data_IF_018089454482
#
_entry.id   IF_018089454482
#
_cell.length_a   1.000
_cell.length_b   1.000
_cell.length_c   1.000
_cell.angle_alpha   90.00
_cell.angle_beta   90.00
_cell.angle_gamma   90.00
#
_symmetry.space_group_name_H-M   'P 1'
#
loop_
_entity.id
_entity.type
_entity.pdbx_description
1 polymer ?
#
# COMPACT_ATOMS: atom_id res chain seq x y z
N UNK A 1 23.80 -15.36 19.47
CA UNK A 1 22.57 -15.08 20.31
C UNK A 1 20.90 -15.21 19.31
N UNK A 2 20.48 -15.96 19.62
CA UNK A 2 19.21 -15.64 18.84
C UNK A 2 18.21 -15.63 19.48
N UNK A 3 16.79 -14.88 19.05
CA UNK A 3 15.57 -14.91 19.83
C UNK A 3 14.68 -16.01 19.99
N UNK A 4 14.51 -16.90 21.22
CA UNK A 4 13.73 -18.02 20.89
C UNK A 4 11.78 -18.02 20.68
N UNK A 5 11.45 -17.50 19.31
CA UNK A 5 10.75 -17.07 19.01
C UNK A 5 9.12 -17.88 19.20
N UNK A 6 9.63 -18.75 19.74
CA UNK A 6 8.09 -19.73 20.55
C UNK A 6 8.05 -18.92 22.00
N UNK A 7 8.59 -18.02 22.39
CA UNK A 7 8.45 -17.26 24.23
C UNK A 7 8.34 -16.03 23.79
N UNK A 8 8.10 -15.08 25.12
CA UNK A 8 7.65 -13.87 24.59
C UNK A 8 9.25 -13.09 24.80
N UNK A 9 9.57 -11.79 24.24
CA UNK A 9 10.73 -11.52 24.13
C UNK A 9 11.00 -10.72 25.62
N UNK A 10 10.19 -11.07 26.50
CA UNK A 10 10.68 -10.62 27.37
C UNK A 10 11.00 -12.36 28.84
N UNK A 11 10.84 -13.27 28.05
CA UNK A 11 10.95 -14.29 28.80
C UNK A 11 12.54 -14.69 29.08
N UNK A 12 12.79 -15.39 30.10
CA UNK A 12 13.83 -15.77 30.36
C UNK A 12 14.68 -16.08 29.05
N UNK A 13 14.53 -17.07 28.69
CA UNK A 13 15.04 -17.37 27.09
C UNK A 13 15.93 -16.50 25.87
N UNK A 14 14.74 -15.11 26.47
CA UNK A 14 15.34 -14.07 25.48
C UNK A 14 15.45 -12.53 26.19
N UNK A 15 16.02 -13.03 27.38
CA UNK A 15 16.67 -11.89 28.31
C UNK A 15 17.67 -11.33 27.92
N UNK A 16 18.87 -12.42 27.44
CA UNK A 16 20.33 -11.55 27.27
C UNK A 16 20.01 -10.83 26.33
N UNK A 17 19.72 -11.27 25.12
CA UNK A 17 19.90 -10.66 23.89
C UNK A 17 19.19 -9.76 23.51
N UNK A 18 18.04 -9.52 24.20
CA UNK A 18 17.10 -8.43 24.82
C UNK A 18 17.79 -7.04 25.68
N UNK A 19 18.12 -7.57 27.04
CA UNK A 19 19.16 -6.47 27.05
C UNK A 19 20.34 -6.16 26.53
N UNK A 20 21.02 -7.25 25.69
CA UNK A 20 22.07 -6.85 25.00
C UNK A 20 21.68 -6.02 24.27
N UNK A 21 20.48 -6.01 23.40
CA UNK A 21 19.78 -4.60 22.12
C UNK A 21 20.01 -3.52 22.65
N UNK A 22 19.35 -3.95 23.79
CA UNK A 22 19.07 -2.25 25.07
C UNK A 22 19.85 -1.84 25.65
N UNK A 23 20.99 -2.01 25.90
CA UNK A 23 22.51 -1.73 26.48
C UNK A 23 23.30 -1.37 25.01
N UNK A 24 22.89 -1.71 23.65
CA UNK A 24 23.52 -1.27 22.87
C UNK A 24 23.12 -0.07 21.98
N UNK A 25 21.78 -0.01 21.91
CA UNK A 25 20.72 0.69 21.55
C UNK A 25 20.98 2.56 22.88
N UNK A 26 21.09 1.95 24.08
CA UNK A 26 21.48 3.11 24.50
C UNK A 26 22.94 3.61 25.29
N UNK A 27 23.99 2.82 24.42
CA UNK A 27 25.59 3.61 24.22
C UNK A 27 25.44 3.92 22.45
N UNK A 28 24.58 3.88 22.04
CA UNK A 28 23.95 5.11 20.72
C UNK A 28 23.74 5.94 20.99
N UNK A 29 22.85 5.78 21.43
CA UNK A 29 21.61 6.96 21.92
C UNK A 29 20.92 7.22 23.35
N UNK A 30 21.62 7.49 24.06
CA UNK A 30 21.82 8.00 25.27
C UNK A 30 20.58 8.23 26.00
N UNK A 31 19.67 9.40 25.35
CA UNK A 31 18.67 10.19 25.67
C UNK A 31 17.02 9.18 24.97
N UNK A 32 17.57 8.36 24.26
CA UNK A 32 16.24 7.31 24.32
C UNK A 32 15.75 6.82 25.26
N UNK A 33 14.54 7.18 25.72
CA UNK A 33 13.51 6.29 26.67
C UNK A 33 13.57 5.05 26.74
N UNK A 34 13.32 4.23 27.44
CA UNK A 34 13.78 2.82 27.17
C UNK A 34 12.42 2.56 27.30
N UNK A 35 10.95 2.91 27.52
CA UNK A 35 9.84 2.53 26.84
C UNK A 35 9.90 2.60 24.97
N UNK A 36 10.62 3.68 24.56
CA UNK A 36 10.88 3.74 22.70
C UNK A 36 11.53 2.25 22.86
N UNK A 37 12.66 1.78 23.52
CA UNK A 37 13.58 0.98 23.12
C UNK A 37 12.69 -0.12 23.19
N UNK A 38 12.40 -1.03 24.15
CA UNK A 38 11.38 -1.96 24.74
C UNK A 38 10.12 -2.07 23.19
N UNK A 39 9.38 -0.81 22.86
CA UNK A 39 8.47 -0.26 21.97
C UNK A 39 9.25 -1.10 20.90
N UNK A 40 10.37 -0.71 19.96
CA UNK A 40 10.77 -0.83 19.00
C UNK A 40 11.55 -2.52 19.07
N UNK A 41 12.10 -3.10 20.54
CA UNK A 41 12.41 -4.64 20.70
C UNK A 41 10.64 -5.34 20.31
N UNK A 42 9.92 -5.45 21.11
CA UNK A 42 8.86 -5.84 20.90
C UNK A 42 8.39 -5.76 19.53
N UNK A 43 8.22 -4.33 18.13
CA UNK A 43 8.04 -5.04 17.46
C UNK A 43 8.75 -5.41 16.76
N UNK A 44 9.95 -5.34 16.61
CA UNK A 44 11.15 -6.01 15.79
C UNK A 44 11.03 -7.64 16.17
N UNK A 45 10.85 -8.07 17.42
CA UNK A 45 10.56 -9.44 17.77
C UNK A 45 8.93 -9.96 17.27
N UNK A 46 8.17 -9.54 17.17
CA UNK A 46 6.89 -10.08 16.61
C UNK A 46 6.95 -9.52 15.42
N UNK A 47 7.45 -9.17 14.71
CA UNK A 47 7.94 -9.08 13.21
C UNK A 47 8.53 -10.71 12.59
N UNK A 48 9.86 -10.85 13.24
CA UNK A 48 10.31 -11.94 13.24
C UNK A 48 9.66 -13.68 13.55
N UNK A 49 8.80 -13.27 14.90
CA UNK A 49 7.76 -14.45 15.17
C UNK A 49 7.06 -14.64 13.77
N UNK A 50 6.54 -13.19 13.53
CA UNK A 50 5.41 -13.70 12.64
C UNK A 50 5.93 -14.08 10.67
N UNK A 51 6.88 -13.86 11.05
CA UNK A 51 7.73 -14.01 9.41
C UNK A 51 7.62 -15.83 9.48
N UNK A 52 8.25 -16.43 10.90
CA UNK A 52 8.37 -17.78 10.81
C UNK A 52 7.56 -18.41 10.90
N UNK A 53 6.07 -17.93 12.03
CA UNK A 53 4.67 -18.43 11.35
C UNK A 53 3.97 -18.03 9.69
N UNK A 54 4.73 -17.71 9.01
CA UNK A 54 4.43 -17.33 7.79
C UNK A 54 5.17 -18.41 6.61
N UNK A 55 6.45 -18.77 7.59
CA UNK A 55 7.45 -20.12 6.49
C UNK A 55 6.87 -21.04 7.12
N UNK A 56 6.62 -21.30 8.36
CA UNK A 56 6.29 -22.72 8.33
C UNK A 56 4.40 -22.82 8.29
N UNK A 57 3.78 -21.91 7.79
CA UNK A 57 2.61 -22.23 7.10
C UNK A 57 2.48 -22.00 5.57
N UNK A 58 3.68 -22.60 4.88
CA UNK A 58 4.19 -22.26 3.75
C UNK A 58 3.28 -21.20 3.02
N UNK A 59 3.02 -19.77 3.75
CA UNK A 59 2.01 -19.00 3.35
C UNK A 59 3.29 -17.58 2.74
N UNK A 60 4.36 -17.76 2.65
CA UNK A 60 5.02 -16.16 2.85
C UNK A 60 5.29 -16.29 1.29
N UNK A 61 5.07 -16.79 0.81
CA UNK A 61 4.80 -16.22 -1.13
C UNK A 61 3.64 -15.90 -1.39
N UNK A 62 2.31 -16.49 -0.84
CA UNK A 62 1.03 -15.87 -0.70
C UNK A 62 1.21 -14.03 -0.37
N UNK A 63 1.53 -13.98 0.93
CA UNK A 63 1.89 -13.33 1.88
C UNK A 63 2.69 -11.62 0.77
N UNK A 64 4.02 -12.23 0.43
CA UNK A 64 4.79 -11.17 -0.76
C UNK A 64 4.11 -11.16 -2.11
N UNK A 65 3.29 -11.69 -2.59
CA UNK A 65 2.19 -11.77 -3.78
C UNK A 65 1.36 -10.21 -2.82
N UNK A 66 0.29 -10.51 -1.79
CA UNK A 66 -0.21 -9.50 -1.71
C UNK A 66 0.41 -8.59 -1.06
N UNK A 67 1.09 -8.29 -0.44
CA UNK A 67 2.05 -6.76 -0.27
C UNK A 67 2.34 -6.22 -2.01
N UNK A 68 3.44 -6.93 -2.71
CA UNK A 68 3.61 -6.50 -3.67
C UNK A 68 2.13 -5.85 -4.42
N UNK A 69 0.74 -6.00 -4.55
CA UNK A 69 -0.56 -6.15 -4.56
C UNK A 69 -0.86 -4.64 -4.14
N UNK A 70 -0.57 -4.69 -2.78
CA UNK A 70 -0.82 -3.15 -2.15
C UNK A 70 -0.29 -2.40 -2.83
N UNK A 71 1.06 -2.32 -2.23
CA UNK A 71 2.62 -2.01 -3.15
C UNK A 71 2.01 -0.99 -4.49
N UNK A 72 1.09 -1.66 -5.20
CA UNK A 72 0.85 -1.26 -6.53
C UNK A 72 -0.27 -0.37 -6.41
N UNK A 73 -1.42 -1.00 -5.60
CA UNK A 73 -2.62 -0.15 -5.26
C UNK A 73 -2.48 1.23 -4.79
N UNK A 74 -1.31 1.43 -3.99
CA UNK A 74 -0.84 2.49 -3.39
C UNK A 74 -0.10 3.31 -4.05
N UNK A 75 0.77 2.97 -5.14
CA UNK A 75 1.44 3.56 -6.50
C UNK A 75 0.83 4.53 -6.98
N UNK A 76 -0.31 3.35 -7.76
CA UNK A 76 -1.30 3.95 -8.30
C UNK A 76 -2.03 5.17 -7.79
N UNK A 77 -2.93 4.90 -6.61
CA UNK A 77 -3.11 6.32 -5.86
C UNK A 77 -2.40 7.84 -5.57
N UNK A 78 -0.94 7.40 -5.01
CA UNK A 78 -0.38 8.57 -5.33
C UNK A 78 0.13 9.32 -6.91
N UNK A 79 0.21 8.39 -7.70
CA UNK A 79 0.57 8.84 -8.75
C UNK A 79 -0.66 9.99 -9.60
N UNK A 80 -2.35 9.18 -9.09
CA UNK A 80 -3.59 10.20 -9.32
C UNK A 80 -3.69 11.05 -8.42
N UNK A 81 -3.28 11.29 -7.06
CA UNK A 81 -2.88 12.46 -6.46
C UNK A 81 -1.87 13.66 -6.76
N UNK A 82 -0.96 13.19 -7.41
CA UNK A 82 -0.39 14.13 -7.85
C UNK A 82 -0.73 14.31 -9.33
N UNK A 83 -1.13 13.76 -9.53
CA UNK A 83 -1.44 14.12 -11.08
C UNK A 83 -3.04 15.59 -11.09
N UNK A 84 -3.85 15.10 -10.17
CA UNK A 84 -5.14 15.92 -9.38
C UNK A 84 -4.43 17.19 -9.57
N UNK A 85 -3.66 17.06 -8.62
CA UNK A 85 -3.17 18.60 -8.25
C UNK A 85 -2.30 19.40 -9.31
N UNK A 86 -1.49 18.73 -10.19
CA UNK A 86 -1.50 19.70 -11.35
C UNK A 86 -2.63 19.02 -12.90
N UNK A 87 -3.85 18.97 -12.55
CA UNK A 87 -5.02 19.06 -13.32
C UNK A 87 -5.78 20.74 -13.07
N UNK A 88 -4.86 21.43 -14.35
CA UNK A 88 -5.44 22.77 -14.01
C UNK A 88 -7.22 22.80 -14.76
N UNK A 89 -7.42 21.97 -15.78
CA UNK A 89 -9.18 22.09 -16.47
C UNK A 89 -10.27 21.78 -15.83
N UNK A 90 -9.82 21.34 -14.49
CA UNK A 90 -11.27 20.70 -13.83
C UNK A 90 -11.74 21.97 -12.79
N UNK A 91 -12.76 22.18 -13.03
CA UNK A 91 -13.27 23.05 -11.37
C UNK A 91 -12.85 22.91 -9.81
N UNK A 92 -13.22 23.57 -9.27
CA UNK A 92 -12.39 23.23 -7.76
C UNK A 92 -13.33 22.36 -6.93
N UNK A 93 -15.03 22.25 -7.66
CA UNK A 93 -15.53 21.46 -6.69
C UNK A 93 -15.65 19.76 -7.29
N UNK A 94 -15.18 19.51 -8.56
CA UNK A 94 -15.04 18.32 -8.86
C UNK A 94 -13.55 17.59 -8.35
N UNK A 95 -12.46 18.74 -8.28
CA UNK A 95 -11.32 18.36 -7.70
C UNK A 95 -11.55 18.14 -6.41
N UNK A 96 -12.02 18.76 -5.56
CA UNK A 96 -11.86 18.49 -3.92
C UNK A 96 -13.09 16.93 -3.93
N UNK A 97 -14.24 17.14 -4.92
CA UNK A 97 -14.88 15.62 -4.72
C UNK A 97 -13.87 14.29 -5.21
N UNK A 98 -13.04 14.71 -5.55
CA UNK A 98 -12.29 13.40 -5.94
C UNK A 98 -10.85 13.39 -5.33
N UNK A 99 -10.61 14.82 -4.42
CA UNK A 99 -9.50 14.28 -3.75
C UNK A 99 -9.95 13.62 -2.33
N UNK A 100 -11.50 14.31 -1.81
CA UNK A 100 -12.06 13.32 -0.52
C UNK A 100 -11.81 12.35 -0.79
N UNK A 101 -12.43 11.79 -1.69
CA UNK A 101 -12.52 9.99 -2.08
C UNK A 101 -10.99 9.35 -2.13
N UNK A 102 -9.80 10.12 -3.10
CA UNK A 102 -8.50 9.72 -3.17
C UNK A 102 -7.79 9.79 -1.61
N UNK A 103 -7.96 10.68 -1.21
CA UNK A 103 -7.32 10.64 0.33
C UNK A 103 -8.05 9.98 1.43
N UNK A 104 -8.89 9.14 1.27
CA UNK A 104 -9.65 8.26 2.13
C UNK A 104 -8.51 7.16 2.92
N UNK A 105 -8.47 6.73 4.31
CA UNK A 105 -8.09 5.65 4.60
C UNK A 105 -8.08 4.20 3.46
N UNK A 106 -9.02 3.94 3.24
CA UNK A 106 -9.58 2.95 2.26
C UNK A 106 -9.48 3.10 0.23
N UNK A 107 -8.87 4.56 0.00
CA UNK A 107 -8.93 4.41 -1.22
C UNK A 107 -8.06 3.33 -2.41
N UNK A 108 -6.96 2.99 -1.39
CA UNK A 108 -6.57 2.09 -2.28
C UNK A 108 -7.42 0.54 -2.51
N UNK A 109 -8.43 0.60 -1.88
CA UNK A 109 -9.66 -0.65 -2.38
C UNK A 109 -9.99 -0.50 -3.48
N UNK A 110 -10.34 1.18 -3.90
CA UNK A 110 -10.80 1.49 -5.47
C UNK A 110 -9.78 1.73 -6.46
N UNK A 111 -8.18 0.80 -6.14
CA UNK A 111 -7.83 0.89 -7.53
C UNK A 111 -7.34 -0.60 -7.75
N UNK A 112 -7.96 -0.62 -9.06
CA UNK A 112 -7.38 -1.97 -9.76
C UNK A 112 -6.20 -2.71 -9.47
N UNK A 113 -6.04 -3.82 -9.00
CA UNK A 113 -4.71 -4.95 -9.01
C UNK A 113 -4.02 -4.73 -10.62
N UNK A 114 -2.54 -4.86 -10.41
CA UNK A 114 -2.16 -5.25 -12.00
C UNK A 114 -1.40 -6.67 -11.30
N UNK A 115 -2.08 -6.97 -12.31
CA UNK A 115 -1.72 -9.01 -12.85
C UNK A 115 -0.16 -8.82 -13.70
N UNK A 116 0.52 -9.60 -13.11
CA UNK A 116 1.93 -9.83 -14.31
C UNK A 116 1.42 -10.04 -15.70
N UNK A 117 1.85 -9.67 -16.71
CA UNK A 117 1.89 -9.91 -18.24
C UNK A 117 2.96 -10.36 -18.85
N UNK A 118 3.29 -10.75 -19.98
CA UNK A 118 4.34 -10.87 -20.50
C UNK A 118 5.14 -9.38 -21.35
N UNK A 119 4.35 -8.29 -21.32
CA UNK A 119 4.67 -7.29 -21.24
C UNK A 119 4.68 -5.97 -20.52
N UNK A 120 4.28 -6.61 -19.58
CA UNK A 120 4.22 -5.80 -18.25
C UNK A 120 3.27 -5.77 -17.08
N UNK A 121 2.32 -5.37 -16.95
CA UNK A 121 1.08 -5.66 -16.05
C UNK A 121 -0.22 -5.13 -17.02
N UNK A 122 -1.67 -6.53 -16.39
CA UNK A 122 -2.91 -5.94 -16.97
C UNK A 122 -3.30 -5.49 -16.07
N UNK A 123 -3.98 -4.63 -15.87
CA UNK A 123 -4.96 -4.15 -15.06
C UNK A 123 -6.50 -4.33 -15.52
N UNK A 124 -6.62 -4.49 -14.28
CA UNK A 124 -8.52 -5.25 -14.83
C UNK A 124 -9.55 -4.38 -13.66
N UNK A 125 -9.99 -3.30 -14.63
CA UNK A 125 -11.31 -2.81 -14.04
C UNK A 125 -12.09 -3.27 -12.90
N UNK A 126 -12.88 -2.88 -11.75
CA UNK A 126 -13.94 -3.73 -11.19
C UNK A 126 -15.35 -3.44 -12.27
N UNK A 127 -15.70 -4.56 -11.93
CA UNK A 127 -17.68 -4.86 -12.71
C UNK A 127 -18.16 -3.20 -12.03
N UNK A 128 -18.50 -3.17 -10.75
CA UNK A 128 -19.41 -2.60 -10.19
C UNK A 128 -18.31 -0.90 -10.45
N UNK A 129 -17.56 -0.64 -11.15
CA UNK A 129 -16.71 0.64 -11.23
C UNK A 129 -17.74 1.16 -12.53
N UNK A 130 -18.30 2.47 -12.05
CA UNK A 130 -18.82 3.61 -12.81
C UNK A 130 -18.10 4.22 -14.04
N UNK A 131 -18.57 3.89 -15.27
CA UNK A 131 -18.35 4.96 -16.69
C UNK A 131 -17.37 6.25 -16.01
N UNK A 132 -18.27 6.65 -14.93
CA UNK A 132 -17.68 8.43 -14.40
C UNK A 132 -16.25 8.10 -13.83
N UNK A 133 -16.04 7.33 -12.97
CA UNK A 133 -14.90 7.03 -12.25
C UNK A 133 -13.79 6.69 -13.08
N UNK A 134 -14.30 5.80 -13.93
CA UNK A 134 -13.05 5.50 -15.04
C UNK A 134 -12.55 6.49 -15.77
N UNK A 135 -13.24 7.15 -16.29
CA UNK A 135 -12.79 8.34 -16.80
C UNK A 135 -11.86 9.58 -16.03
N UNK A 136 -12.29 9.50 -14.45
CA UNK A 136 -11.40 10.17 -14.08
C UNK A 136 -10.44 9.78 -13.75
N UNK A 137 -10.59 8.29 -13.79
CA UNK A 137 -8.90 7.46 -13.21
C UNK A 137 -8.39 8.23 -14.47
N UNK A 138 -8.84 7.67 -15.82
CA UNK A 138 -7.41 7.59 -17.02
C UNK A 138 -7.34 9.02 -17.28
N UNK A 139 -8.14 10.02 -17.17
CA UNK A 139 -7.83 11.83 -17.17
C UNK A 139 -6.85 11.80 -16.02
N UNK A 140 -7.19 10.98 -15.21
CA UNK A 140 -5.54 11.50 -14.14
C UNK A 140 -4.05 10.88 -14.41
N UNK A 141 -4.49 9.41 -15.01
CA UNK A 141 -3.27 8.56 -15.38
C UNK A 141 -2.56 9.35 -16.45
N UNK A 142 -3.44 9.33 -17.41
CA UNK A 142 -3.19 10.66 -18.73
C UNK A 142 -2.21 12.19 -17.88
N UNK A 143 -3.12 12.70 -17.33
CA UNK A 143 -1.95 13.58 -16.95
C UNK A 143 -0.95 13.42 -16.11
N UNK A 144 -0.87 12.48 -15.22
CA UNK A 144 0.41 11.80 -14.84
C UNK A 144 1.80 11.85 -16.13
N UNK A 145 1.10 11.13 -17.04
CA UNK A 145 2.47 10.67 -18.10
C UNK A 145 2.91 11.80 -18.70
N UNK A 146 1.91 12.32 -18.78
CA UNK A 146 2.16 14.50 -19.24
C UNK A 146 3.06 15.22 -18.14
N UNK A 147 3.16 14.63 -17.46
CA UNK A 147 3.78 15.48 -16.34
C UNK A 147 5.11 14.77 -15.32
N UNK A 148 5.17 13.27 -15.89
CA UNK A 148 6.00 12.51 -15.21
C UNK A 148 7.04 13.42 -15.86
N UNK A 149 8.41 13.42 -15.65
CA UNK A 149 10.02 13.22 -15.74
C UNK A 149 9.70 12.07 -16.58
N UNK A 150 10.82 12.35 -18.47
CA UNK A 150 10.92 11.20 -19.52
C UNK A 150 12.44 10.12 -18.75
N UNK A 151 12.84 10.53 -17.70
CA UNK A 151 13.75 9.71 -17.41
C UNK A 151 12.75 8.45 -16.47
N UNK A 152 11.74 9.19 -15.22
CA UNK A 152 10.73 8.54 -14.80
C UNK A 152 10.12 7.94 -15.68
N UNK A 153 9.39 8.07 -16.77
CA UNK A 153 8.77 7.29 -17.78
C UNK A 153 9.08 6.02 -18.32
N UNK A 154 10.59 6.13 -18.78
CA UNK A 154 11.18 5.01 -19.16
C UNK A 154 11.15 3.65 -18.20
N UNK A 155 11.11 4.24 -16.69
CA UNK A 155 10.99 2.99 -16.08
C UNK A 155 9.80 3.01 -15.35
N UNK A 156 8.56 3.33 -15.89
CA UNK A 156 7.54 2.78 -15.84
C UNK A 156 7.31 1.30 -16.84
N UNK A 157 7.12 0.52 -16.02
CA UNK A 157 6.27 -0.76 -17.11
C UNK A 157 5.20 -0.28 -17.94
N UNK A 158 4.81 -1.05 -18.59
CA UNK A 158 3.54 -1.17 -19.41
C UNK A 158 2.28 -1.72 -18.70
N UNK A 159 1.23 -0.60 -19.00
CA UNK A 159 0.06 -1.25 -18.02
C UNK A 159 -1.04 -1.55 -19.57
N UNK A 160 -1.59 -2.55 -19.53
CA UNK A 160 -2.39 -3.05 -20.95
C UNK A 160 -3.81 -3.52 -19.95
N UNK A 161 -5.07 -2.99 -20.79
CA UNK A 161 -6.61 -3.38 -20.08
C UNK A 161 -6.83 -4.82 -20.20
N UNK A 162 -7.32 -5.44 -19.04
CA UNK A 162 -7.47 -6.90 -18.86
C UNK A 162 -9.17 -6.65 -18.86
N UNK A 163 -9.62 -7.97 -18.67
CA UNK A 163 -11.12 -8.09 -18.56
C UNK A 163 -11.05 -7.57 -16.94
N UNK A 164 -12.50 -7.73 -17.04
CA UNK A 164 -13.44 -6.93 -15.79
C UNK A 164 -13.38 -8.18 -14.72
N UNK A 165 -13.03 -7.24 -13.34
CA UNK A 165 -13.06 -8.74 -12.18
C UNK A 165 -14.04 -8.29 -11.61
N UNK A 166 -14.84 -9.51 -11.10
CA UNK A 166 -16.30 -9.26 -10.28
C UNK A 166 -15.83 -9.34 -8.70
N UNK A 167 -16.02 -8.00 -8.24
CA UNK A 167 -15.54 -8.02 -7.10
C UNK A 167 -17.17 -7.05 -5.91
N UNK A 168 -17.32 -7.43 -5.14
CA UNK A 168 -18.10 -6.66 -4.35
C UNK A 168 -18.31 -5.36 -4.27
N UNK A 169 -19.46 -4.15 -4.87
CA UNK A 169 -19.27 -3.01 -4.28
C UNK A 169 -18.93 -2.59 -3.03
N UNK A 170 -18.03 -1.45 -3.13
CA UNK A 170 -17.87 -1.39 -1.59
C UNK A 170 -18.95 -0.53 -0.92
N UNK A 171 -19.18 -0.53 0.20
CA UNK A 171 -20.64 0.23 1.10
C UNK A 171 -19.67 1.49 1.24
N UNK A 172 -20.29 2.59 0.37
CA UNK A 172 -19.73 4.18 0.28
C UNK A 172 -20.50 5.27 0.78
N UNK A 173 -20.41 6.86 1.35
CA UNK A 173 -20.97 8.08 1.88
C UNK A 173 -21.28 8.12 0.69
N UNK A 174 -23.16 8.51 0.97
CA UNK A 174 -23.35 9.14 -0.21
C UNK A 174 -23.27 10.11 -1.30
N UNK A 175 -22.18 11.00 -1.09
CA UNK A 175 -21.32 11.30 -1.72
C UNK A 175 -20.23 10.99 -2.79
N UNK A 176 -19.80 9.49 -2.60
CA UNK A 176 -18.84 8.95 -3.29
C UNK A 176 -19.87 7.14 -3.95
N UNK A 177 -20.88 7.77 -3.75
CA UNK A 177 -21.69 5.95 -4.63
C UNK A 177 -21.68 7.05 -6.37
N UNK A 178 -21.00 8.18 -6.70
CA UNK A 178 -20.88 8.46 -8.02
C UNK A 178 -19.99 7.10 -8.68
N UNK A 179 -18.83 6.74 -7.80
CA UNK A 179 -17.86 5.97 -8.27
C UNK A 179 -18.37 4.09 -8.43
N UNK A 180 -19.84 3.73 -8.61
CA UNK A 180 -20.27 2.70 -8.27
C UNK A 180 -21.00 2.68 -9.75
N UNK A 181 -21.47 1.73 -10.70
CA UNK A 181 -22.36 2.19 -11.97
C UNK A 181 -23.54 1.55 -11.24
N UNK A 182 -24.67 2.55 -11.46
CA UNK A 182 -25.88 2.21 -10.91
C UNK A 182 -26.68 0.95 -11.13
#
# INVERSE_FOLDING_TARGET
>A
MTWNLKKRYTDEDNFELTNYIKTSVQGIAPDTSEEVIHGAIKRYFTSKKEAENRMSKNKAEIHKKRQATYERKKEKLRRRLSALDKKTKWSKDKKELVRGLLSSKSAHKYMSSDEEGDDGFISHPFSWESESFRSVKDSLDKKFLETCPVRSKRLLSKRTRGSLKDEEPPTLPEQFMWIVSP
#
